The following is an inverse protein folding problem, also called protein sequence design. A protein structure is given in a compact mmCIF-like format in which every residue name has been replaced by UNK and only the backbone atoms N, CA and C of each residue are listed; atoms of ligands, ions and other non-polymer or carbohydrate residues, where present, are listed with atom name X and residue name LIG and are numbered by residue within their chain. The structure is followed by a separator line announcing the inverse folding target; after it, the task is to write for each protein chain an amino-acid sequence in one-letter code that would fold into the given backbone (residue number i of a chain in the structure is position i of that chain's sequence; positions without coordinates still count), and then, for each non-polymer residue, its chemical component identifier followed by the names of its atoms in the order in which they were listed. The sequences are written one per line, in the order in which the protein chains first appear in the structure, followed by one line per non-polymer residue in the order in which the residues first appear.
data_IF_400466638571
#
_entry.id   IF_400466638571
#
_cell.length_a   1.000
_cell.length_b   1.000
_cell.length_c   1.000
_cell.angle_alpha   90.00
_cell.angle_beta   90.00
_cell.angle_gamma   90.00
#
_symmetry.space_group_name_H-M   'P 1'
#
loop_
_entity.id
_entity.type
_entity.pdbx_description
1 polymer ?
#
# COMPACT_ATOMS: atom_id res chain seq x y z
N UNK A 1 14.68 23.04 57.75
CA UNK A 1 13.96 22.51 57.86
C UNK A 1 13.42 22.88 55.97
N UNK A 2 12.57 21.92 56.04
CA UNK A 2 12.52 21.31 54.02
C UNK A 2 11.86 22.36 53.32
N UNK A 3 12.08 22.26 51.89
CA UNK A 3 11.60 21.40 51.19
C UNK A 3 12.32 21.45 49.62
N UNK A 4 12.65 19.94 49.00
CA UNK A 4 11.99 18.80 48.54
C UNK A 4 11.01 19.33 47.76
N UNK A 5 10.34 19.79 46.54
CA UNK A 5 10.01 19.63 45.42
C UNK A 5 10.16 18.75 44.29
N UNK A 6 9.40 17.42 44.28
CA UNK A 6 9.70 16.60 43.12
C UNK A 6 8.35 16.74 42.10
N UNK A 7 9.41 17.45 41.05
CA UNK A 7 8.93 17.03 40.00
C UNK A 7 9.61 16.23 38.88
N UNK A 8 8.28 15.06 39.24
CA UNK A 8 8.28 13.67 38.88
C UNK A 8 8.28 13.42 36.70
N UNK A 9 9.20 12.08 36.56
CA UNK A 9 9.42 11.59 35.39
C UNK A 9 8.09 11.19 34.94
N UNK A 10 7.50 12.00 34.16
CA UNK A 10 6.07 11.85 32.71
C UNK A 10 6.01 12.89 32.08
N UNK A 11 6.40 12.66 30.84
CA UNK A 11 6.23 11.34 29.63
C UNK A 11 5.91 12.04 28.79
N UNK A 12 6.39 12.39 27.66
CA UNK A 12 5.71 11.45 26.21
C UNK A 12 7.11 11.60 24.88
N UNK A 13 7.52 10.38 24.63
CA UNK A 13 8.30 10.74 23.45
C UNK A 13 7.24 11.74 22.33
N UNK A 14 8.12 12.62 22.00
CA UNK A 14 7.62 13.53 21.11
C UNK A 14 6.89 12.52 19.76
N UNK A 15 5.42 12.84 19.73
CA UNK A 15 4.41 11.89 18.41
C UNK A 15 5.66 11.86 17.16
N UNK A 16 6.10 11.13 17.08
CA UNK A 16 6.73 10.73 15.83
C UNK A 16 5.49 10.87 14.84
N UNK A 17 4.71 11.92 14.53
CA UNK A 17 3.74 11.92 12.96
C UNK A 17 4.73 11.22 12.12
N UNK A 18 5.05 10.04 12.28
CA UNK A 18 4.76 9.08 11.06
C UNK A 18 3.98 9.87 10.00
N UNK A 19 4.26 10.97 9.51
CA UNK A 19 4.26 11.53 8.59
C UNK A 19 4.62 10.39 7.53
N UNK A 20 3.50 9.73 6.79
CA UNK A 20 3.99 8.64 5.62
C UNK A 20 5.24 9.13 5.05
N UNK A 21 6.48 9.06 5.03
CA UNK A 21 7.62 9.86 4.28
C UNK A 21 7.84 8.99 3.25
N UNK A 22 7.03 9.77 2.18
CA UNK A 22 6.79 8.93 0.83
C UNK A 22 8.05 8.27 0.36
N UNK A 23 8.28 6.93 0.77
CA UNK A 23 9.89 6.97 0.95
C UNK A 23 10.87 6.96 0.00
N UNK A 24 11.69 7.87 0.79
CA UNK A 24 12.90 8.65 -0.95
C UNK A 24 12.77 7.21 -1.70
N UNK A 25 12.75 7.33 -3.29
CA UNK A 25 12.74 5.99 -4.15
C UNK A 25 14.52 5.48 -3.57
N UNK A 26 13.70 4.61 -2.85
CA UNK A 26 14.72 3.41 -2.95
C UNK A 26 15.23 2.45 -3.87
N UNK A 27 16.55 2.04 -4.27
CA UNK A 27 17.00 0.84 -4.78
C UNK A 27 16.04 -0.35 -4.70
N UNK A 28 15.11 -0.83 -5.39
CA UNK A 28 14.62 -2.11 -5.26
C UNK A 28 15.82 -2.74 -5.26
N UNK A 29 15.76 -3.86 -4.12
CA UNK A 29 16.62 -5.28 -4.14
C UNK A 29 16.40 -6.04 -5.44
N UNK A 30 17.55 -7.13 -5.11
CA UNK A 30 17.36 -7.77 -6.41
C UNK A 30 16.17 -8.55 -6.55
N UNK A 31 15.45 -9.36 -5.14
CA UNK A 31 13.94 -10.10 -4.87
C UNK A 31 13.17 -9.07 -5.17
N UNK A 32 12.96 -7.73 -4.86
CA UNK A 32 12.10 -7.02 -4.84
C UNK A 32 12.17 -6.55 -6.41
N UNK A 33 12.83 -6.95 -7.50
CA UNK A 33 12.94 -6.22 -9.11
C UNK A 33 12.06 -7.74 -9.75
N UNK A 34 12.57 -8.76 -9.11
CA UNK A 34 12.62 -10.07 -9.87
C UNK A 34 11.12 -10.28 -9.83
N UNK A 35 10.51 -9.76 -8.32
CA UNK A 35 9.02 -10.40 -8.00
C UNK A 35 8.07 -9.17 -8.66
N UNK A 36 9.00 -8.25 -9.08
CA UNK A 36 7.90 -6.89 -9.70
C UNK A 36 7.88 -7.80 -11.21
N UNK A 37 8.82 -8.00 -12.03
CA UNK A 37 9.27 -8.30 -13.10
C UNK A 37 8.15 -10.12 -13.06
N UNK A 38 7.93 -10.90 -12.20
CA UNK A 38 7.18 -11.92 -11.97
C UNK A 38 5.82 -11.65 -11.99
N UNK A 39 5.36 -10.65 -11.18
CA UNK A 39 4.20 -9.99 -11.23
C UNK A 39 3.57 -9.49 -12.86
N UNK A 40 4.54 -8.58 -13.38
CA UNK A 40 4.03 -8.05 -14.73
C UNK A 40 3.83 -9.65 -15.47
N UNK A 41 4.83 -10.41 -15.50
CA UNK A 41 4.32 -11.38 -16.51
C UNK A 41 3.28 -12.59 -16.35
N UNK A 42 2.59 -12.96 -14.61
CA UNK A 42 1.92 -13.53 -14.48
C UNK A 42 2.29 -14.81 -13.52
N UNK A 43 3.64 -14.48 -13.49
CA UNK A 43 4.31 -15.95 -13.24
C UNK A 43 4.33 -16.10 -11.12
N UNK A 44 4.33 -17.64 -10.86
CA UNK A 44 4.29 -17.32 -9.42
C UNK A 44 5.12 -16.83 -8.97
N UNK A 45 4.97 -16.31 -7.60
CA UNK A 45 6.14 -16.21 -6.45
C UNK A 45 6.98 -17.01 -6.03
N UNK A 46 8.31 -16.87 -5.85
CA UNK A 46 8.70 -17.49 -5.63
C UNK A 46 9.48 -17.14 -4.36
N UNK A 47 9.10 -18.42 -2.96
CA UNK A 47 9.11 -18.41 -1.96
C UNK A 47 10.70 -18.08 -1.36
N UNK A 48 11.61 -18.17 -1.85
CA UNK A 48 13.16 -17.66 -2.00
C UNK A 48 13.09 -16.19 -1.99
N UNK A 49 12.69 -15.38 -2.46
CA UNK A 49 12.39 -13.82 -1.74
C UNK A 49 11.77 -13.06 -0.87
N UNK A 50 12.85 -12.24 -0.86
CA UNK A 50 12.64 -11.67 0.89
C UNK A 50 10.91 -10.83 0.98
N UNK A 51 10.47 -10.98 2.77
CA UNK A 51 9.22 -10.53 2.69
C UNK A 51 8.63 -9.04 2.21
N UNK A 52 9.30 -8.06 1.66
CA UNK A 52 9.79 -6.92 1.17
C UNK A 52 9.33 -6.83 -0.64
N UNK A 53 9.81 -8.47 -0.98
CA UNK A 53 9.81 -8.56 -2.72
C UNK A 53 8.29 -9.19 -2.80
N UNK A 54 7.49 -9.75 -1.64
CA UNK A 54 6.40 -10.52 -1.48
C UNK A 54 5.01 -9.13 -1.67
N UNK A 55 5.34 -7.96 -0.86
CA UNK A 55 4.82 -7.24 -0.43
C UNK A 55 4.56 -6.56 -1.84
N UNK A 56 5.66 -6.29 -2.49
CA UNK A 56 5.92 -5.53 -3.88
C UNK A 56 4.87 -6.38 -5.37
N UNK A 57 5.38 -7.76 -4.99
CA UNK A 57 4.37 -8.71 -5.99
C UNK A 57 3.09 -8.76 -5.96
N UNK A 58 2.32 -8.98 -4.60
CA UNK A 58 1.24 -8.47 -4.53
C UNK A 58 0.34 -7.28 -4.53
N UNK A 59 1.40 -6.31 -4.09
CA UNK A 59 0.83 -4.85 -4.65
C UNK A 59 0.21 -4.53 -5.64
N UNK A 60 1.74 -5.36 -7.20
CA UNK A 60 1.61 -4.71 -8.46
C UNK A 60 0.11 -5.65 -8.86
N UNK A 61 0.29 -7.23 -8.27
CA UNK A 61 -0.46 -8.12 -9.09
C UNK A 61 -2.53 -7.46 -8.81
N UNK A 62 -2.66 -7.03 -7.15
CA UNK A 62 -3.59 -6.17 -6.81
C UNK A 62 -4.06 -5.11 -7.51
N UNK A 63 -3.05 -4.27 -7.87
CA UNK A 63 -3.11 -2.57 -8.94
C UNK A 63 -3.20 -3.08 -10.15
N UNK A 64 -2.88 -4.32 -10.93
CA UNK A 64 -3.83 -4.63 -12.25
C UNK A 64 -4.77 -5.20 -11.77
N UNK A 65 -5.06 -6.06 -11.11
CA UNK A 65 -6.61 -6.64 -10.95
C UNK A 65 -7.46 -5.07 -10.97
N UNK A 66 -7.02 -4.17 -10.36
CA UNK A 66 -8.06 -2.95 -9.97
C UNK A 66 -7.89 -2.14 -11.39
N UNK A 67 -7.22 -1.95 -11.56
CA UNK A 67 -6.70 -1.65 -13.23
C UNK A 67 -7.83 -1.91 -14.26
N UNK A 68 -7.81 -3.22 -14.14
CA UNK A 68 -8.83 -4.04 -15.14
C UNK A 68 -10.24 -4.10 -14.64
N UNK A 69 -10.42 -3.82 -13.51
CA UNK A 69 -11.77 -4.01 -12.95
C UNK A 69 -12.51 -2.15 -13.42
N UNK A 70 -11.70 -1.36 -12.78
CA UNK A 70 -11.72 0.15 -13.68
C UNK A 70 -11.84 0.33 -14.57
N UNK A 71 -11.34 -0.57 -15.69
CA UNK A 71 -11.37 0.01 -16.92
C UNK A 71 -12.81 -1.08 -17.60
N UNK A 72 -13.32 -2.14 -16.98
CA UNK A 72 -14.48 -2.26 -17.06
C UNK A 72 -15.51 -1.59 -16.68
N UNK A 73 -15.86 -1.18 -15.15
CA UNK A 73 -16.37 -0.28 -14.72
C UNK A 73 -16.87 0.97 -15.55
N UNK A 74 -15.33 1.65 -15.95
CA UNK A 74 -15.80 2.77 -17.12
C UNK A 74 -16.80 2.69 -17.72
N UNK A 75 -16.94 1.45 -18.88
CA UNK A 75 -18.15 1.07 -19.22
C UNK A 75 -19.60 0.73 -19.03
N UNK A 76 -19.93 0.13 -17.19
CA UNK A 76 -21.05 -0.25 -16.41
C UNK A 76 -21.43 0.98 -16.19
N UNK A 77 -21.08 2.13 -15.64
CA UNK A 77 -21.32 3.50 -15.12
C UNK A 77 -22.15 4.52 -16.09
N UNK A 78 -22.03 3.84 -17.71
CA UNK A 78 -23.29 4.16 -18.19
C UNK A 78 -24.41 3.19 -18.54
N UNK A 79 -24.61 2.10 -17.86
CA UNK A 79 -25.75 1.09 -18.07
C UNK A 79 -27.08 1.55 -17.07
N UNK A 80 -26.43 1.17 -15.65
CA UNK A 80 -27.27 1.55 -14.81
C UNK A 80 -27.83 3.22 -14.25
N UNK A 81 -28.12 4.00 -15.50
CA UNK A 81 -28.85 5.21 -15.25
C UNK A 81 -29.81 5.40 -16.29
N UNK A 82 -30.48 4.59 -17.21
CA UNK A 82 -31.33 4.63 -18.60
C UNK A 82 -32.50 3.79 -18.49
N UNK A 83 -32.91 2.96 -17.21
CA UNK A 83 -33.60 2.20 -16.66
C UNK A 83 -34.98 3.10 -16.24
N UNK A 84 -34.97 4.37 -16.39
CA UNK A 84 -36.21 4.94 -15.67
C UNK A 84 -36.81 5.90 -16.61
N UNK A 85 -36.61 5.87 -17.45
CA UNK A 85 -37.24 6.55 -19.00
C UNK A 85 -38.46 5.66 -19.63
N UNK A 86 -39.05 4.66 -19.35
CA UNK A 86 -40.64 4.26 -19.45
C UNK A 86 -41.27 4.12 -18.68
N UNK A 87 -41.84 4.97 -17.82
CA UNK A 87 -43.26 4.77 -17.32
C UNK A 87 -44.51 6.24 -16.98
#
# INVERSE_FOLDING_TARGET
MPQQHMDDHSGQPAVQLHVPAARAPRDLTYDEKKAAEAAFRGEPFNPAWSAAAAVVYEGIVSAMCRMQVASLTDMEAVSVAEECLTR
#
